data_IF_324882816837
#
_entry.id   IF_324882816837
#
_cell.length_a   1.000
_cell.length_b   1.000
_cell.length_c   1.000
_cell.angle_alpha   90.00
_cell.angle_beta   90.00
_cell.angle_gamma   90.00
#
_symmetry.space_group_name_H-M   'P 1'
#
loop_
_entity.id
_entity.type
_entity.pdbx_description
1 polymer ?
#
# COMPACT_ATOMS: atom_id res chain seq x y z
N UNK A 1 9.25 -12.30 22.27
CA UNK A 1 8.23 -11.84 22.05
C UNK A 1 7.39 -11.47 21.02
N UNK A 2 6.55 -12.37 20.43
CA UNK A 2 6.56 -12.11 18.98
C UNK A 2 5.53 -10.89 18.65
N UNK A 3 5.70 -10.41 17.43
CA UNK A 3 5.24 -8.76 17.59
C UNK A 3 5.44 -8.83 15.65
N UNK A 4 4.76 -7.83 15.21
CA UNK A 4 4.54 -7.50 13.62
C UNK A 4 5.32 -6.25 13.36
N UNK A 5 5.96 -6.00 12.54
CA UNK A 5 6.62 -4.74 11.94
C UNK A 5 5.64 -4.35 10.22
N UNK A 6 5.22 -3.59 10.25
CA UNK A 6 4.33 -2.68 8.96
C UNK A 6 4.97 -1.93 8.70
N UNK A 7 5.86 -1.98 7.33
CA UNK A 7 6.32 -1.18 6.39
C UNK A 7 5.61 -0.68 4.97
N UNK A 8 5.30 0.21 5.06
CA UNK A 8 4.82 0.57 3.44
C UNK A 8 5.85 0.82 2.50
N UNK A 9 5.60 -0.10 1.19
CA UNK A 9 6.66 0.39 0.03
C UNK A 9 6.24 1.38 -0.70
N UNK A 10 6.96 0.72 -2.35
CA UNK A 10 6.66 1.90 -2.96
C UNK A 10 5.47 2.42 -3.47
N UNK A 11 4.98 3.27 -3.27
CA UNK A 11 3.37 3.84 -3.43
C UNK A 11 3.46 4.32 -5.45
N UNK A 12 2.29 4.22 -5.92
CA UNK A 12 2.66 4.29 -7.42
C UNK A 12 1.23 5.06 -7.85
N UNK A 13 1.55 5.81 -8.87
CA UNK A 13 -0.17 6.34 -9.21
C UNK A 13 -0.27 6.16 -11.21
N UNK A 14 -0.98 5.66 -11.36
CA UNK A 14 -1.36 5.60 -12.70
C UNK A 14 -2.76 6.33 -13.55
N UNK A 15 -2.67 6.74 -14.86
CA UNK A 15 -3.23 7.86 -15.26
C UNK A 15 -4.10 6.70 -15.85
N UNK A 16 -5.62 6.91 -15.82
CA UNK A 16 -6.38 5.63 -16.35
C UNK A 16 -7.06 7.04 -17.45
N UNK A 17 -8.53 6.63 -18.14
CA UNK A 17 -9.01 7.80 -19.28
C UNK A 17 -9.80 8.68 -18.05
N UNK A 18 -9.45 9.84 -18.85
CA UNK A 18 -10.30 11.26 -18.16
C UNK A 18 -9.30 11.69 -16.85
N UNK A 19 -10.44 11.83 -16.23
CA UNK A 19 -9.58 12.37 -14.75
C UNK A 19 -9.30 11.24 -13.85
N UNK A 20 -9.43 9.86 -13.87
CA UNK A 20 -9.59 9.05 -12.90
C UNK A 20 -7.72 8.55 -13.29
N UNK A 21 -7.48 8.46 -11.86
CA UNK A 21 -5.82 7.26 -11.45
C UNK A 21 -6.48 6.57 -10.75
N UNK A 22 -5.50 5.65 -10.59
CA UNK A 22 -5.87 4.09 -9.74
C UNK A 22 -4.04 4.56 -9.13
N UNK A 23 -4.42 4.22 -7.68
CA UNK A 23 -3.36 4.36 -7.09
C UNK A 23 -2.83 2.88 -6.31
N UNK A 24 -1.84 2.71 -5.85
CA UNK A 24 -1.12 1.28 -5.24
C UNK A 24 -0.84 1.40 -4.18
N UNK A 25 -0.75 1.03 -3.10
CA UNK A 25 -0.34 1.18 -1.85
C UNK A 25 -0.43 0.19 -1.16
N UNK A 26 1.23 -0.72 -2.14
CA UNK A 26 1.48 -1.80 -1.09
C UNK A 26 2.24 -1.64 0.62
N UNK A 27 2.28 -3.23 0.82
CA UNK A 27 2.33 -2.93 2.64
C UNK A 27 2.88 -4.29 2.60
N UNK A 28 4.60 -4.20 3.21
CA UNK A 28 4.65 -5.27 4.07
C UNK A 28 4.81 -5.37 5.46
N UNK A 29 3.99 -6.38 5.43
CA UNK A 29 3.70 -7.05 6.96
C UNK A 29 4.53 -8.37 7.80
N UNK A 30 5.75 -7.99 8.75
CA UNK A 30 6.73 -8.54 9.08
C UNK A 30 6.02 -9.39 10.02
N UNK A 31 6.16 -10.77 10.72
CA UNK A 31 5.78 -11.07 11.76
C UNK A 31 7.03 -11.91 12.53
N UNK A 32 7.22 -11.81 13.61
CA UNK A 32 8.82 -12.18 14.40
C UNK A 32 7.68 -13.40 15.25
N UNK A 33 8.20 -14.58 14.84
CA UNK A 33 7.61 -15.53 15.63
C UNK A 33 8.28 -16.45 17.10
N UNK A 34 8.07 -17.15 17.88
CA UNK A 34 8.41 -17.03 19.05
C UNK A 34 9.50 -18.38 18.53
N UNK A 35 10.81 -18.46 19.38
CA UNK A 35 11.49 -19.14 18.99
C UNK A 35 11.24 -20.90 17.91
N UNK A 36 10.76 -21.66 19.37
CA UNK A 36 10.26 -22.95 19.17
C UNK A 36 9.62 -23.67 18.01
N UNK A 37 8.56 -22.64 17.71
CA UNK A 37 7.68 -23.59 16.34
C UNK A 37 7.42 -22.71 15.40
N UNK A 38 8.16 -21.57 14.78
CA UNK A 38 7.71 -20.42 13.90
C UNK A 38 7.55 -20.86 12.63
N UNK A 39 7.25 -21.91 12.28
CA UNK A 39 6.98 -22.57 10.99
C UNK A 39 5.30 -22.91 11.03
N UNK A 40 5.10 -23.76 12.32
CA UNK A 40 3.60 -23.67 12.36
C UNK A 40 2.59 -22.36 12.47
N UNK A 41 3.84 -21.28 13.45
CA UNK A 41 3.05 -19.97 14.18
C UNK A 41 2.98 -19.36 13.13
N UNK A 42 3.76 -19.26 12.23
CA UNK A 42 3.69 -18.32 10.53
C UNK A 42 2.61 -18.80 9.51
N UNK A 43 2.32 -20.05 9.62
CA UNK A 43 1.64 -20.45 8.78
C UNK A 43 0.24 -20.28 9.49
N UNK A 44 0.00 -20.58 10.62
CA UNK A 44 -1.06 -20.00 11.30
C UNK A 44 -1.60 -18.41 11.32
N UNK A 45 -0.14 -17.75 11.61
CA UNK A 45 -0.28 -16.09 11.17
C UNK A 45 -0.81 -15.79 9.62
N UNK A 46 -0.12 -16.72 8.88
CA UNK A 46 -0.47 -16.07 7.39
C UNK A 46 -1.69 -16.31 7.01
N UNK A 47 -2.28 -17.49 7.87
CA UNK A 47 -3.54 -17.65 7.30
C UNK A 47 -4.40 -16.71 7.56
N UNK A 48 -4.80 -16.17 9.23
CA UNK A 48 -5.15 -15.20 9.56
C UNK A 48 -5.27 -13.69 8.89
N UNK A 49 -3.95 -13.53 8.05
CA UNK A 49 -3.79 -12.28 7.35
C UNK A 49 -3.96 -12.42 6.22
N UNK A 50 -4.07 -13.32 5.55
CA UNK A 50 -5.04 -13.57 4.54
C UNK A 50 -6.29 -13.30 4.20
N UNK A 51 -6.74 -13.46 5.30
CA UNK A 51 -8.74 -13.33 6.12
C UNK A 51 -8.85 -12.04 6.13
N UNK A 52 -7.80 -11.15 7.07
CA UNK A 52 -7.73 -9.68 8.12
C UNK A 52 -7.66 -8.67 7.15
N UNK A 53 -6.18 -9.12 6.19
CA UNK A 53 -5.98 -7.87 5.61
C UNK A 53 -7.06 -7.92 4.25
N UNK A 54 -7.75 -8.64 3.52
CA UNK A 54 -8.37 -8.83 2.43
C UNK A 54 -9.27 -7.75 2.22
N UNK A 55 -10.11 -7.35 3.18
CA UNK A 55 -10.81 -5.99 3.81
C UNK A 55 -10.40 -5.19 4.44
N UNK A 56 -9.99 -3.95 4.45
CA UNK A 56 -9.94 -2.90 5.14
C UNK A 56 -10.35 -1.20 4.67
N UNK A 57 -10.77 -0.95 6.19
CA UNK A 57 -11.87 0.60 6.32
C UNK A 57 -10.45 1.44 5.99
N UNK A 58 -10.99 2.41 5.38
CA UNK A 58 -10.38 3.61 5.00
C UNK A 58 -10.96 4.82 5.11
N UNK A 59 -11.35 5.74 5.90
CA UNK A 59 -12.29 6.73 5.67
C UNK A 59 -13.87 5.95 5.78
N UNK A 60 -14.02 5.18 6.64
CA UNK A 60 -15.56 5.05 6.10
C UNK A 60 -15.27 3.93 5.01
N UNK A 61 -14.79 3.64 3.82
CA UNK A 61 -14.63 3.23 2.96
C UNK A 61 -13.96 1.68 2.88
N UNK A 62 -14.17 0.69 2.39
CA UNK A 62 -13.90 -0.88 2.41
C UNK A 62 -12.96 -0.47 1.26
N UNK A 63 -11.49 -1.42 1.36
CA UNK A 63 -10.92 -1.65 0.47
C UNK A 63 -10.37 -2.68 0.64
N UNK A 64 -10.31 -3.02 -0.99
CA UNK A 64 -10.11 -4.76 -0.62
C UNK A 64 -8.31 -4.92 -0.88
N UNK A 65 -7.82 -5.63 -0.63
CA UNK A 65 -6.25 -6.09 -0.94
C UNK A 65 -6.05 -6.94 -1.95
N UNK A 66 -5.16 -6.64 -2.77
CA UNK A 66 -4.69 -7.93 -4.05
C UNK A 66 -3.87 -7.93 -3.71
N UNK A 67 -3.01 -9.20 -4.63
CA UNK A 67 -1.44 -9.36 -4.63
C UNK A 67 -1.13 -9.74 -3.26
N UNK A 68 -1.58 -10.59 -2.51
CA UNK A 68 -1.40 -10.58 -1.68
C UNK A 68 -0.96 -12.43 -1.46
N UNK A 69 0.49 -12.29 -0.58
CA UNK A 69 1.81 -13.01 -0.61
C UNK A 69 2.41 -13.11 0.85
N UNK A 70 2.87 -14.41 1.15
CA UNK A 70 3.65 -14.91 2.26
C UNK A 70 4.42 -15.69 1.54
N UNK A 71 5.67 -15.71 2.68
CA UNK A 71 7.20 -15.78 2.31
C UNK A 71 7.64 -16.14 4.00
N UNK A 72 8.30 -17.13 4.18
CA UNK A 72 8.88 -17.47 5.17
C UNK A 72 10.57 -17.24 4.75
N UNK A 73 11.66 -16.47 5.56
CA UNK A 73 12.95 -15.87 4.80
C UNK A 73 13.40 -16.15 6.61
N UNK A 74 14.10 -17.04 6.76
CA UNK A 74 14.91 -16.85 7.98
C UNK A 74 14.49 -16.44 9.29
N UNK A 75 13.63 -17.28 9.54
CA UNK A 75 12.57 -17.60 10.10
C UNK A 75 11.27 -16.59 10.72
N UNK A 76 11.06 -15.63 9.88
CA UNK A 76 10.43 -14.37 9.46
C UNK A 76 9.81 -14.45 8.66
N UNK A 77 7.81 -14.15 9.10
CA UNK A 77 6.77 -14.13 7.88
C UNK A 77 6.64 -12.58 7.28
N UNK A 78 7.35 -13.08 6.05
CA UNK A 78 7.20 -11.87 5.14
C UNK A 78 5.71 -11.75 4.38
N UNK A 79 4.46 -11.40 4.57
CA UNK A 79 3.44 -10.54 4.10
C UNK A 79 3.46 -9.49 3.10
N UNK A 80 3.12 -9.63 1.96
CA UNK A 80 2.67 -8.84 1.24
C UNK A 80 1.56 -8.59 0.84
N UNK A 81 1.11 -7.12 0.51
CA UNK A 81 -0.51 -6.59 0.16
C UNK A 81 -0.52 -5.83 -0.10
N UNK A 82 -1.09 -5.73 -1.33
CA UNK A 82 -1.65 -4.33 -2.37
C UNK A 82 -3.03 -3.88 -2.03
N UNK A 83 -2.96 -2.64 -1.87
CA UNK A 83 -4.23 -1.81 -1.74
C UNK A 83 -4.43 -0.99 -2.89
N UNK A 84 -5.15 -1.18 -3.87
CA UNK A 84 -5.78 -0.28 -5.13
C UNK A 84 -6.90 0.85 -4.81
N UNK A 85 -6.69 1.85 -5.24
CA UNK A 85 -7.79 2.95 -4.73
C UNK A 85 -8.08 3.61 -5.75
N UNK A 86 -9.02 3.99 -6.36
CA UNK A 86 -9.35 4.50 -7.52
C UNK A 86 -9.38 6.50 -7.12
N UNK A 87 -8.91 6.93 -8.00
CA UNK A 87 -9.16 8.03 -6.95
C UNK A 87 -9.41 9.19 -8.80
N UNK A 88 -10.59 10.25 -8.39
CA UNK A 88 -10.62 11.30 -9.72
C UNK A 88 -10.04 12.61 -9.32
N UNK A 89 -9.16 12.97 -9.98
CA UNK A 89 -8.69 14.49 -9.57
C UNK A 89 -9.39 15.55 -10.79
N UNK A 90 -10.45 16.41 -9.77
CA UNK A 90 -11.06 17.26 -10.40
C UNK A 90 -9.77 18.80 -10.61
N UNK A 91 -9.75 19.27 -11.84
CA UNK A 91 -9.14 20.58 -11.81
C UNK A 91 -10.08 21.88 -11.52
N UNK A 92 -9.33 22.28 -10.32
CA UNK A 92 -9.97 23.43 -9.73
C UNK A 92 -9.05 24.52 -10.79
N UNK A 93 -9.82 25.55 -10.89
CA UNK A 93 -9.15 26.51 -11.14
C UNK A 93 -7.92 27.10 -10.42
N UNK A 94 -7.83 27.30 -9.30
CA UNK A 94 -6.70 27.44 -8.54
C UNK A 94 -5.33 26.61 -8.58
N UNK A 95 -5.28 24.92 -8.47
CA UNK A 95 -4.70 24.64 -9.05
C UNK A 95 -3.90 24.91 -10.40
N UNK A 96 -4.82 24.96 -11.10
CA UNK A 96 -4.15 25.36 -12.64
C UNK A 96 -3.23 26.24 -12.64
N UNK A 97 -3.71 27.56 -12.09
CA UNK A 97 -2.83 28.52 -11.55
C UNK A 97 -1.71 28.40 -10.87
N UNK A 98 -1.79 27.32 -9.76
CA UNK A 98 -0.70 26.85 -8.90
C UNK A 98 0.31 26.46 -10.13
N UNK A 99 -0.57 25.68 -10.92
CA UNK A 99 0.87 24.65 -11.66
C UNK A 99 1.41 25.42 -12.77
N UNK A 100 0.33 26.13 -12.94
CA UNK A 100 1.08 27.18 -14.46
C UNK A 100 2.48 28.36 -13.59
N UNK A 101 2.32 28.97 -12.48
CA UNK A 101 3.52 29.10 -11.65
C UNK A 101 4.55 28.36 -11.63
N UNK A 102 4.57 27.53 -11.31
CA UNK A 102 5.18 26.17 -10.91
C UNK A 102 6.03 25.78 -12.31
N UNK A 103 5.23 26.49 -13.57
CA UNK A 103 6.32 25.80 -14.64
C UNK A 103 7.29 26.85 -15.07
N UNK A 104 6.47 28.26 -15.15
CA UNK A 104 7.09 29.12 -15.37
C UNK A 104 8.60 30.01 -14.59
N UNK A 105 8.04 29.04 -13.18
CA UNK A 105 9.23 29.74 -11.94
C UNK A 105 10.61 28.53 -12.49
N UNK A 106 10.06 26.98 -13.03
CA UNK A 106 11.28 26.18 -13.51
C UNK A 106 11.84 26.67 -14.46
N UNK A 107 11.08 27.26 -15.95
CA UNK A 107 11.63 27.64 -17.10
C UNK A 107 12.64 28.55 -16.96
N UNK A 108 12.22 30.15 -15.82
CA UNK A 108 13.14 30.82 -15.33
C UNK A 108 14.81 30.13 -14.89
N UNK A 109 14.59 29.27 -14.37
CA UNK A 109 15.55 28.68 -13.70
C UNK A 109 16.76 28.29 -14.54
N UNK A 110 16.58 27.97 -16.23
CA UNK A 110 16.71 27.61 -16.93
C UNK A 110 17.51 28.26 -17.98
#
# INVERSE_FOLDING_TARGET
>A
VPCFLITPLISTENELLGNRYERSYPFMVQYFPKEDAYQAECAEVQEKLFNCLEYINVNENVVRGTDMSGRIVNDILNFEVTYDRMIWKVRNPEESELMQALEQHIQEKE
#
